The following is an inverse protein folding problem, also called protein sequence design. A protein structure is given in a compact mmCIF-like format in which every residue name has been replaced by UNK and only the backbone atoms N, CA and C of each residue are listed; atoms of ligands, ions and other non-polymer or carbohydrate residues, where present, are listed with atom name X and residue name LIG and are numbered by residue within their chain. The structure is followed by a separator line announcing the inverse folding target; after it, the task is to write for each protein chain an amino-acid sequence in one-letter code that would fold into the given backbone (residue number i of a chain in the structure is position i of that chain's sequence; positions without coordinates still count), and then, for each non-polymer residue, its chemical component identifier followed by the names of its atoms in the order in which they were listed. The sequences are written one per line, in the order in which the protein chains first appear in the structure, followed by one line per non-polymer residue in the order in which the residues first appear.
data_IF_509623291787
#
_entry.id   IF_509623291787
#
_cell.length_a   1.000
_cell.length_b   1.000
_cell.length_c   1.000
_cell.angle_alpha   90.00
_cell.angle_beta   90.00
_cell.angle_gamma   90.00
#
_symmetry.space_group_name_H-M   'P 1'
#
loop_
_entity.id
_entity.type
_entity.pdbx_description
1 polymer ?
#
# COMPACT_ATOMS: atom_id res chain seq x y z
N UNK A 1 -15.31 11.28 -5.45
CA UNK A 1 -14.07 12.17 -5.67
C UNK A 1 -13.52 11.18 -4.75
N UNK A 2 -12.21 12.01 -5.13
CA UNK A 2 -10.77 11.50 -3.68
C UNK A 2 -10.29 12.83 -2.75
N UNK A 3 -9.43 12.33 -2.01
CA UNK A 3 -8.77 13.23 -0.80
C UNK A 3 -7.54 13.77 -1.82
N UNK A 4 -7.53 15.59 -1.13
CA UNK A 4 -6.31 16.17 -2.05
C UNK A 4 -4.99 15.63 -1.51
N UNK A 5 -5.33 14.62 -0.42
CA UNK A 5 -3.29 13.90 -0.47
C UNK A 5 -2.74 13.21 -0.92
N UNK A 6 -2.07 13.70 -1.62
CA UNK A 6 -0.85 13.31 -2.60
C UNK A 6 -0.59 11.78 -2.42
N UNK A 7 -0.26 11.02 -1.31
CA UNK A 7 0.22 10.16 -0.76
C UNK A 7 -1.44 9.13 -0.99
N UNK A 8 -2.02 9.36 -0.25
CA UNK A 8 -3.17 8.43 -0.64
C UNK A 8 -3.80 8.54 -2.22
N UNK A 9 -3.66 8.89 -2.99
CA UNK A 9 -3.99 9.18 -4.36
C UNK A 9 -2.97 8.41 -5.25
N UNK A 10 -1.80 8.13 -4.75
CA UNK A 10 -0.64 7.69 -5.48
C UNK A 10 -1.02 6.09 -5.26
N UNK A 11 -1.68 5.62 -3.63
CA UNK A 11 -1.96 4.61 -2.74
C UNK A 11 -2.58 4.08 -3.47
N UNK A 12 -3.65 4.81 -3.97
CA UNK A 12 -5.00 4.13 -4.48
C UNK A 12 -5.07 4.00 -5.99
N UNK A 13 -4.37 4.90 -6.38
CA UNK A 13 -3.90 4.48 -7.98
C UNK A 13 -2.93 3.49 -8.58
N UNK A 14 -1.92 2.68 -7.38
CA UNK A 14 -1.64 2.24 -7.78
C UNK A 14 -2.09 0.83 -7.14
N UNK A 15 -2.50 0.71 -6.26
CA UNK A 15 -3.78 -0.12 -5.96
C UNK A 15 -4.60 -0.98 -7.12
N UNK A 16 -5.25 0.28 -8.06
CA UNK A 16 -5.63 -0.07 -9.21
C UNK A 16 -5.17 -0.84 -10.01
N UNK A 17 -3.97 -0.30 -10.61
CA UNK A 17 -2.99 -0.60 -11.16
C UNK A 17 -2.31 -2.48 -11.23
N UNK A 18 -2.53 -2.34 -9.52
CA UNK A 18 -1.95 -3.72 -9.42
C UNK A 18 -3.48 -5.03 -9.36
N UNK A 19 -4.09 -4.34 -9.79
CA UNK A 19 -5.84 -4.90 -9.47
C UNK A 19 -6.07 -5.68 -8.33
N UNK A 20 -5.99 -4.45 -7.04
CA UNK A 20 -5.82 -4.74 -5.71
C UNK A 20 -6.98 -4.68 -5.37
N UNK A 21 -8.50 -4.94 -5.21
CA UNK A 21 -9.48 -4.62 -4.79
C UNK A 21 -10.48 -4.88 -3.52
N UNK A 22 -9.75 -5.20 -2.82
CA UNK A 22 -10.37 -5.66 -1.45
C UNK A 22 -9.90 -4.72 -0.47
N UNK A 23 -10.67 -4.13 0.25
CA UNK A 23 -10.34 -3.16 1.45
C UNK A 23 -11.45 -3.47 2.75
N UNK A 24 -10.44 -3.95 3.69
CA UNK A 24 -11.14 -4.15 4.94
C UNK A 24 -10.57 -2.76 6.12
N UNK A 25 -11.53 -1.90 6.52
CA UNK A 25 -11.83 -0.62 6.66
C UNK A 25 -11.99 -0.13 8.45
N UNK A 26 -11.22 -0.13 9.38
CA UNK A 26 -11.37 0.42 10.83
C UNK A 26 -11.72 1.69 10.61
N UNK A 27 -12.51 2.60 11.36
CA UNK A 27 -12.90 3.74 11.00
C UNK A 27 -12.09 4.71 12.16
N UNK A 28 -11.64 5.98 11.99
CA UNK A 28 -10.58 6.78 12.50
C UNK A 28 -10.52 7.87 11.88
N UNK A 29 -10.24 8.92 12.72
CA UNK A 29 -9.42 10.54 12.15
C UNK A 29 -8.73 10.79 10.94
N UNK A 30 -7.83 9.90 11.18
CA UNK A 30 -6.77 10.22 10.18
C UNK A 30 -6.68 9.17 9.06
N UNK A 31 -7.33 7.89 9.28
CA UNK A 31 -7.76 6.82 8.11
C UNK A 31 -8.96 7.64 7.30
N UNK A 32 -9.86 8.73 7.51
CA UNK A 32 -10.79 9.32 6.72
C UNK A 32 -10.54 9.34 5.12
N UNK A 33 -9.20 9.81 4.92
CA UNK A 33 -8.75 10.28 3.56
C UNK A 33 -8.75 9.25 2.84
N UNK A 34 -8.01 8.46 3.40
CA UNK A 34 -8.25 6.59 2.68
C UNK A 34 -9.90 5.92 2.35
N UNK A 35 -10.13 6.25 3.88
CA UNK A 35 -11.78 5.31 3.66
C UNK A 35 -12.33 5.70 2.59
N UNK A 36 -13.02 7.19 2.79
CA UNK A 36 -14.09 7.98 2.24
C UNK A 36 -13.74 7.69 0.58
N UNK A 37 -12.11 7.95 0.20
CA UNK A 37 -11.99 7.90 -1.42
C UNK A 37 -12.35 6.46 -2.14
N UNK A 38 -11.82 5.27 -0.82
CA UNK A 38 -11.71 4.04 -1.68
C UNK A 38 -13.30 3.57 -1.24
N UNK A 39 -14.40 3.96 -0.70
CA UNK A 39 -15.57 3.77 -0.57
C UNK A 39 -16.34 4.53 -1.41
N UNK A 40 -16.32 5.78 -2.39
CA UNK A 40 -16.85 6.31 -3.51
C UNK A 40 -16.04 5.97 -4.47
N UNK A 41 -14.80 4.89 -5.14
CA UNK A 41 -14.71 4.26 -6.38
C UNK A 41 -15.18 2.59 -6.11
N UNK A 42 -16.16 2.82 -6.96
CA UNK A 42 -16.73 1.16 -7.58
C UNK A 42 -15.79 0.70 -8.03
N UNK A 43 -14.38 0.82 -7.71
CA UNK A 43 -13.26 -0.37 -8.15
C UNK A 43 -12.92 -1.32 -7.20
N UNK A 44 -13.19 -0.92 -5.85
CA UNK A 44 -12.84 -1.33 -4.39
C UNK A 44 -14.11 -1.88 -3.57
N UNK A 45 -14.06 -2.93 -3.51
CA UNK A 45 -14.98 -3.58 -2.50
C UNK A 45 -14.33 -3.63 -0.95
N UNK A 46 -15.29 -2.36 -0.13
CA UNK A 46 -14.86 -2.17 1.36
C UNK A 46 -15.69 -3.02 2.24
N UNK A 47 -15.13 -3.20 3.16
CA UNK A 47 -15.66 -3.90 4.20
C UNK A 47 -15.72 -3.14 5.76
N UNK A 48 -16.49 -2.71 6.21
CA UNK A 48 -16.03 -1.66 7.31
C UNK A 48 -15.73 -2.48 8.66
N UNK A 49 -15.44 -2.97 9.30
CA UNK A 49 -14.95 -3.63 10.83
C UNK A 49 -14.50 -2.72 11.72
N UNK A 50 -14.93 -2.20 12.95
CA UNK A 50 -14.53 -1.44 13.65
C UNK A 50 -13.35 -1.52 14.35
N UNK A 51 -13.84 -3.15 15.15
CA UNK A 51 -12.10 -3.30 16.02
C UNK A 51 -10.78 -3.89 15.17
N UNK A 52 -10.22 -3.55 15.07
CA UNK A 52 -8.93 -3.45 14.46
C UNK A 52 -8.37 -4.44 14.15
N UNK A 53 -7.92 -5.78 15.89
CA UNK A 53 -7.66 -6.57 15.73
C UNK A 53 -8.92 -8.33 15.09
N UNK A 54 -10.00 -7.76 15.33
CA UNK A 54 -11.25 -8.42 14.42
C UNK A 54 -10.93 -8.10 12.91
N UNK A 55 -10.90 -6.86 12.69
CA UNK A 55 -10.66 -6.55 10.85
C UNK A 55 -9.54 -7.45 10.32
N UNK A 56 -8.19 -7.39 10.95
CA UNK A 56 -7.19 -8.06 11.04
C UNK A 56 -7.51 -9.41 10.61
N UNK A 57 -7.94 -10.11 11.48
CA UNK A 57 -8.59 -11.38 10.99
C UNK A 57 -9.37 -11.89 10.16
N UNK A 58 -10.71 -10.61 9.86
CA UNK A 58 -11.63 -11.11 8.89
C UNK A 58 -10.35 -10.89 7.40
N UNK A 59 -9.76 -9.93 7.34
CA UNK A 59 -9.27 -9.96 6.14
C UNK A 59 -8.19 -11.07 5.85
N UNK A 60 -7.28 -11.86 6.74
CA UNK A 60 -6.98 -12.77 6.76
C UNK A 60 -8.12 -14.34 6.07
N UNK A 61 -9.15 -13.96 6.75
CA UNK A 61 -9.91 -15.16 5.81
C UNK A 61 -10.33 -14.74 4.65
N UNK A 62 -10.58 -13.55 4.11
CA UNK A 62 -10.62 -13.10 3.17
C UNK A 62 -10.03 -13.69 2.18
N UNK A 63 -8.16 -12.90 2.44
CA UNK A 63 -7.36 -13.63 1.73
C UNK A 63 -7.02 -14.52 1.24
N UNK A 64 -7.38 -15.42 1.97
CA UNK A 64 -6.87 -16.99 2.26
C UNK A 64 -8.11 -17.82 0.93
N UNK A 65 -9.37 -17.39 1.51
CA UNK A 65 -10.37 -17.99 0.40
C UNK A 65 -10.79 -17.09 -1.27
N UNK A 66 -10.20 -15.90 -1.37
CA UNK A 66 -9.87 -15.12 -2.35
C UNK A 66 -8.65 -15.51 -3.29
N UNK A 67 -7.60 -16.13 -2.42
CA UNK A 67 -6.47 -16.27 -2.84
C UNK A 67 -5.49 -14.91 -3.13
N UNK A 68 -6.48 -13.71 -2.93
CA UNK A 68 -5.75 -12.29 -3.23
C UNK A 68 -5.26 -11.83 -2.39
N UNK A 69 -4.57 -10.25 -2.79
CA UNK A 69 -3.87 -9.20 -1.76
C UNK A 69 -5.38 -8.73 -1.22
N UNK A 70 -5.33 -8.60 -0.02
CA UNK A 70 -6.24 -7.80 0.51
C UNK A 70 -5.70 -6.72 1.68
N UNK A 71 -6.24 -5.40 1.45
CA UNK A 71 -5.55 -3.97 2.54
C UNK A 71 -6.51 -4.03 3.91
N UNK A 72 -5.75 -3.91 4.50
CA UNK A 72 -6.35 -3.37 6.09
C UNK A 72 -5.92 -2.18 6.20
N UNK A 73 -6.75 -1.04 6.80
CA UNK A 73 -6.19 0.07 7.21
C UNK A 73 -6.75 0.80 8.28
N UNK A 74 -6.33 1.52 9.07
CA UNK A 74 -6.60 1.68 10.52
C UNK A 74 -5.85 3.60 10.43
N UNK A 75 -6.55 3.97 11.55
CA UNK A 75 -5.91 5.38 12.17
C UNK A 75 -4.54 4.96 12.74
N UNK A 76 -4.30 5.98 13.52
CA UNK A 76 -2.55 5.91 14.29
C UNK A 76 -2.61 4.91 15.48
N UNK A 77 -1.65 4.96 16.15
CA UNK A 77 -1.10 4.90 17.11
C UNK A 77 -1.84 3.34 17.50
N UNK A 78 -2.58 3.24 18.69
CA UNK A 78 -2.46 1.91 19.33
C UNK A 78 -3.80 1.22 18.14
N UNK A 79 -4.30 1.79 17.44
CA UNK A 79 -5.50 1.10 16.00
C UNK A 79 -4.10 0.22 15.79
N UNK A 80 -3.04 0.44 15.12
CA UNK A 80 -2.14 -0.32 14.38
C UNK A 80 -1.93 -1.26 15.34
N UNK A 81 -1.63 -1.49 17.01
CA UNK A 81 -0.86 -2.11 17.74
C UNK A 81 -1.98 -3.34 17.68
N UNK A 82 -3.50 -3.06 17.60
CA UNK A 82 -4.32 -4.73 17.65
C UNK A 82 -3.81 -5.14 16.02
N UNK A 83 -3.60 -4.93 15.04
CA UNK A 83 -3.28 -5.81 13.62
C UNK A 83 -2.35 -6.71 14.12
N UNK A 84 -1.03 -6.63 15.27
CA UNK A 84 -0.06 -7.24 15.27
C UNK A 84 -0.26 -9.00 15.02
N UNK A 85 -1.78 -9.15 15.70
CA UNK A 85 -1.51 -10.76 15.81
C UNK A 85 -2.12 -11.41 14.12
N UNK A 86 -2.65 -10.91 13.63
CA UNK A 86 -3.39 -11.09 12.12
C UNK A 86 -2.10 -10.63 11.25
N UNK A 87 -1.30 -9.74 11.31
CA UNK A 87 0.18 -9.49 10.61
C UNK A 87 0.91 -11.13 11.02
N UNK A 88 1.20 -11.39 12.24
CA UNK A 88 1.80 -12.48 12.36
C UNK A 88 1.70 -13.87 11.60
N UNK A 89 0.23 -13.92 12.04
CA UNK A 89 -0.57 -14.96 11.20
C UNK A 89 -0.36 -15.13 9.48
N UNK A 90 -0.48 -13.76 9.00
CA UNK A 90 -0.22 -13.59 7.64
C UNK A 90 0.75 -14.10 7.05
N UNK A 91 2.14 -13.23 8.27
CA UNK A 91 3.59 -14.16 7.46
C UNK A 91 3.57 -15.01 7.74
N UNK A 92 3.76 -16.11 8.78
CA UNK A 92 3.74 -17.55 8.50
C UNK A 92 2.84 -18.25 8.19
N UNK A 93 1.63 -17.90 7.59
CA UNK A 93 0.78 -18.35 6.77
C UNK A 93 1.14 -18.03 5.28
N UNK A 94 2.18 -17.18 5.39
CA UNK A 94 2.29 -16.18 3.57
C UNK A 94 1.19 -15.99 2.71
N UNK A 95 0.50 -15.18 3.79
CA UNK A 95 -0.81 -14.47 3.31
C UNK A 95 -0.33 -12.80 2.81
N UNK A 96 -0.96 -12.39 1.41
CA UNK A 96 -0.46 -11.14 0.85
C UNK A 96 -1.55 -10.45 1.25
N UNK A 97 -1.43 -9.08 2.39
CA UNK A 97 -1.85 -8.73 3.41
C UNK A 97 -1.34 -7.39 3.00
N UNK A 98 -2.01 -6.17 2.85
CA UNK A 98 -1.29 -4.85 2.83
C UNK A 98 -1.66 -3.97 4.28
N UNK A 99 -0.98 -4.08 5.21
CA UNK A 99 -0.96 -3.13 6.25
C UNK A 99 -1.12 -1.88 6.08
N UNK A 100 -1.56 -0.85 5.85
CA UNK A 100 -2.05 0.70 5.52
C UNK A 100 -2.19 1.42 6.51
N UNK A 101 -1.46 1.70 7.80
CA UNK A 101 -0.85 3.07 8.38
C UNK A 101 -1.39 3.82 8.14
N UNK A 102 -2.47 4.64 8.88
CA UNK A 102 -2.07 6.53 8.93
C UNK A 102 -1.66 6.86 10.29
N UNK A 103 -0.71 8.05 9.87
CA UNK A 103 0.20 7.90 11.52
C UNK A 103 0.12 9.62 11.07
N UNK A 104 0.87 10.39 12.11
CA UNK A 104 0.58 11.54 12.41
C UNK A 104 2.16 12.24 12.01
N UNK A 105 2.93 13.47 12.07
CA UNK A 105 3.59 14.06 11.84
C UNK A 105 5.23 13.71 12.27
N UNK A 106 5.86 13.14 11.72
CA UNK A 106 6.82 12.57 12.62
C UNK A 106 7.89 13.60 13.68
N UNK A 107 7.64 15.44 13.08
CA UNK A 107 7.91 16.58 14.22
C UNK A 107 7.12 16.03 15.54
N UNK A 108 6.14 15.07 15.29
CA UNK A 108 5.26 15.42 16.98
C UNK A 108 5.86 14.33 17.99
N UNK A 109 6.74 13.37 17.45
CA UNK A 109 6.98 12.54 18.31
C UNK A 109 7.96 12.50 19.62
N UNK A 110 7.26 12.25 20.16
CA UNK A 110 8.30 12.66 21.75
C UNK A 110 7.57 14.02 22.38
N UNK A 111 6.62 14.27 21.98
CA UNK A 111 5.99 15.73 22.09
C UNK A 111 4.44 15.84 22.69
N UNK A 112 4.57 14.35 23.69
CA UNK A 112 3.27 14.45 24.28
C UNK A 112 1.79 14.46 23.66
N UNK A 113 1.79 14.27 22.53
CA UNK A 113 0.82 14.20 21.21
C UNK A 113 -0.12 13.73 21.09
N UNK A 114 -1.13 13.55 21.28
CA UNK A 114 -2.68 12.12 21.68
C UNK A 114 -2.06 11.43 20.24
N UNK A 115 -2.70 10.17 20.46
CA UNK A 115 -2.74 9.28 19.61
C UNK A 115 -1.51 8.92 18.66
N UNK A 116 -0.55 9.02 19.50
CA UNK A 116 1.24 8.56 18.99
C UNK A 116 2.03 7.82 19.74
N UNK A 117 2.26 6.91 18.55
CA UNK A 117 3.34 5.74 18.73
C UNK A 117 4.43 6.18 17.55
N UNK A 118 5.63 5.70 17.74
CA UNK A 118 6.27 4.82 16.63
C UNK A 118 6.13 3.96 15.84
N UNK A 119 5.59 4.30 14.42
CA UNK A 119 4.90 3.29 13.61
C UNK A 119 5.94 2.88 12.71
N UNK A 120 7.40 3.87 12.61
CA UNK A 120 8.19 3.33 11.32
C UNK A 120 8.68 1.99 11.50
N UNK A 121 8.62 0.66 10.65
CA UNK A 121 9.10 -0.36 10.55
C UNK A 121 8.48 -0.93 11.97
N UNK A 122 7.44 -0.68 12.78
CA UNK A 122 6.69 -1.31 13.69
C UNK A 122 6.77 -2.85 13.44
N UNK A 123 6.38 -3.32 12.77
CA UNK A 123 6.25 -4.73 11.91
C UNK A 123 6.75 -5.40 11.41
N UNK A 124 8.40 -4.97 11.28
CA UNK A 124 9.39 -5.15 9.62
C UNK A 124 9.71 -6.69 10.35
N UNK A 125 9.50 -7.23 11.31
CA UNK A 125 10.22 -8.75 11.55
C UNK A 125 8.96 -9.94 10.88
N UNK A 126 8.10 -9.25 10.78
CA UNK A 126 6.49 -9.67 10.37
C UNK A 126 5.93 -9.42 9.31
N UNK A 127 7.06 -8.76 8.13
CA UNK A 127 6.06 -8.39 6.97
C UNK A 127 7.59 -8.52 6.00
N UNK A 128 7.03 -8.66 4.59
CA UNK A 128 8.64 -9.04 3.96
C UNK A 128 9.07 -7.56 3.20
N UNK A 129 8.01 -6.58 3.70
CA UNK A 129 8.19 -5.08 3.00
C UNK A 129 8.07 -4.15 3.99
N UNK A 130 8.50 -3.24 4.47
CA UNK A 130 7.62 -2.23 5.41
C UNK A 130 8.50 -0.28 5.44
N UNK A 131 7.39 0.44 4.32
CA UNK A 131 7.85 1.62 4.28
C UNK A 131 7.36 2.40 5.11
N UNK A 132 7.99 3.33 4.93
CA UNK A 132 7.63 5.00 5.64
C UNK A 132 7.55 5.97 4.51
N UNK A 133 6.23 6.23 3.90
CA UNK A 133 6.00 7.04 2.92
C UNK A 133 6.57 8.57 2.99
N UNK A 134 7.05 9.31 2.25
CA UNK A 134 7.41 11.05 2.45
C UNK A 134 6.12 11.60 2.61
N UNK A 135 6.50 12.82 3.49
CA UNK A 135 4.92 13.59 3.53
C UNK A 135 5.37 14.34 1.90
N UNK A 136 4.42 14.34 1.30
CA UNK A 136 4.83 15.45 0.03
C UNK A 136 5.03 16.65 -0.18
N UNK A 137 5.71 17.22 -0.51
CA UNK A 137 6.18 18.77 -0.18
C UNK A 137 6.33 19.28 -2.03
N UNK A 138 6.73 18.34 -2.68
CA UNK A 138 7.34 18.37 -4.09
C UNK A 138 7.36 17.11 -4.65
N UNK A 139 8.07 17.68 -6.27
CA UNK A 139 7.99 16.25 -7.38
C UNK A 139 9.23 15.24 -7.03
N UNK A 140 10.02 15.33 -6.06
CA UNK A 140 11.09 14.56 -5.78
C UNK A 140 10.29 13.61 -4.12
N UNK A 141 9.58 14.13 -3.58
CA UNK A 141 8.64 13.59 -2.90
C UNK A 141 7.46 12.64 -2.99
N UNK A 142 7.37 13.10 -4.62
CA UNK A 142 5.96 12.42 -4.99
C UNK A 142 6.62 11.37 -6.03
N UNK A 143 7.84 11.69 -6.29
CA UNK A 143 9.04 10.11 -7.51
C UNK A 143 9.21 9.15 -5.93
N UNK A 144 9.85 9.67 -4.78
CA UNK A 144 9.82 8.70 -3.98
C UNK A 144 8.49 8.16 -3.30
N UNK A 145 7.75 8.47 -2.78
CA UNK A 145 6.04 7.72 -2.65
C UNK A 145 6.58 6.82 -3.21
N UNK A 146 5.83 7.39 -4.83
CA UNK A 146 5.21 6.19 -5.83
C UNK A 146 6.24 5.00 -5.94
N UNK A 147 8.03 5.43 -5.72
CA UNK A 147 8.69 4.42 -5.86
C UNK A 147 8.30 3.61 -4.38
N UNK A 148 8.18 4.28 -3.54
CA UNK A 148 8.11 3.01 -2.02
C UNK A 148 7.03 2.53 -1.89
N UNK A 149 5.67 2.61 -2.82
CA UNK A 149 4.43 1.96 -2.84
C UNK A 149 4.87 0.94 -3.42
N UNK A 150 4.93 0.80 -4.67
CA UNK A 150 5.84 -0.33 -5.68
C UNK A 150 6.82 -0.90 -5.11
N UNK A 151 7.60 -0.86 -4.49
CA UNK A 151 8.86 -1.57 -3.79
C UNK A 151 7.97 -2.54 -2.54
N UNK A 152 7.19 -2.11 -1.68
CA UNK A 152 6.14 -2.95 -0.54
C UNK A 152 5.15 -3.78 -1.24
N UNK A 153 4.11 -3.07 -3.10
CA UNK A 153 3.45 -4.39 -3.68
C UNK A 153 4.17 -5.28 -4.33
N UNK A 154 5.08 -4.93 -4.72
CA UNK A 154 6.40 -6.18 -5.61
C UNK A 154 6.87 -7.21 -4.42
N UNK A 155 7.13 -6.69 -3.03
CA UNK A 155 7.24 -7.92 -2.32
C UNK A 155 5.66 -8.64 -1.72
N UNK A 156 4.61 -8.55 -2.13
CA UNK A 156 3.33 -9.55 -1.64
C UNK A 156 3.45 -10.76 -2.10
N UNK A 157 4.17 -11.10 -3.62
CA UNK A 157 4.53 -12.35 -4.01
C UNK A 157 5.86 -12.63 -4.58
N UNK A 158 6.66 -11.85 -4.32
CA UNK A 158 7.90 -12.39 -4.66
C UNK A 158 9.09 -13.24 -3.82
N UNK A 159 9.33 -14.65 -4.36
CA UNK A 159 9.82 -15.44 -3.09
C UNK A 159 8.77 -15.94 -2.42
N UNK A 160 7.48 -16.21 -3.02
CA UNK A 160 6.51 -16.66 -2.13
C UNK A 160 5.31 -15.33 -1.66
N UNK A 161 4.22 -15.37 -1.16
CA UNK A 161 3.20 -14.51 -0.94
C UNK A 161 3.82 -14.21 0.78
N UNK A 162 3.29 -13.28 1.23
CA UNK A 162 3.30 -12.45 2.23
C UNK A 162 2.82 -10.95 2.41
N UNK A 163 2.69 -10.55 3.90
CA UNK A 163 2.18 -9.25 4.34
C UNK A 163 3.60 -8.52 3.88
N UNK A 164 2.95 -6.67 3.40
CA UNK A 164 3.46 -5.87 3.60
C UNK A 164 2.95 -4.78 4.16
N UNK A 165 4.07 -3.56 4.65
CA UNK A 165 3.32 -2.26 5.44
C UNK A 165 4.08 -1.12 4.78
N UNK A 166 2.51 -0.49 5.02
CA UNK A 166 2.92 0.64 4.11
C UNK A 166 2.24 1.98 4.84
N UNK A 167 3.58 2.95 5.85
CA UNK A 167 3.28 3.70 6.73
C UNK A 167 2.95 5.02 6.24
N UNK A 168 1.80 5.77 6.95
CA UNK A 168 1.20 7.32 5.56
C UNK A 168 1.38 8.06 6.79
N UNK A 169 2.42 8.77 6.70
CA UNK A 169 2.38 10.00 8.26
C UNK A 169 1.77 11.45 7.22
N UNK A 170 0.99 12.07 8.13
CA UNK A 170 0.24 13.15 7.64
C UNK A 170 0.65 14.40 8.41
N UNK A 171 0.55 15.93 8.18
CA UNK A 171 0.94 16.83 8.69
C UNK A 171 -0.76 17.28 9.46
N UNK A 172 -1.56 16.77 9.03
CA UNK A 172 -3.05 17.08 8.55
C UNK A 172 -3.99 15.97 8.20
N UNK A 173 -4.66 15.35 8.97
CA UNK A 173 -6.16 14.51 8.54
C UNK A 173 -7.46 15.61 7.76
N UNK A 174 -7.19 16.95 8.25
CA UNK A 174 -8.35 17.11 7.36
C UNK A 174 -8.10 17.90 6.26
N UNK A 175 -9.02 16.62 5.56
CA UNK A 175 -9.05 16.79 3.63
C UNK A 175 -9.56 17.45 3.04
N UNK A 176 -9.58 18.07 1.81
CA UNK A 176 -10.62 17.91 0.70
C UNK A 176 -11.43 16.73 0.29
N UNK A 177 -12.30 16.41 -0.36
CA UNK A 177 -12.72 15.38 -1.24
C UNK A 177 -13.00 16.10 -2.93
N UNK A 178 -12.14 16.60 -3.16
CA UNK A 178 -12.44 17.52 -4.63
C UNK A 178 -11.89 17.05 -5.76
N UNK A 179 -10.70 15.79 -5.26
CA UNK A 179 -10.23 15.46 -6.81
C UNK A 179 -11.33 14.25 -7.30
N UNK A 180 -11.13 14.97 -8.78
CA UNK A 180 -11.68 14.17 -9.45
C UNK A 180 -11.43 12.43 -10.40
N UNK A 181 -10.12 12.44 -10.47
CA UNK A 181 -9.06 11.81 -11.31
C UNK A 181 -7.74 11.48 -10.39
N UNK A 182 -7.41 10.48 -10.43
CA UNK A 182 -6.39 10.09 -9.66
C UNK A 182 -4.94 10.05 -10.70
N UNK A 183 -3.86 10.48 -10.17
CA UNK A 183 -2.85 11.19 -10.83
C UNK A 183 -2.24 9.66 -11.73
N UNK A 184 -1.47 9.95 -12.93
CA UNK A 184 -0.67 8.91 -13.49
C UNK A 184 0.05 7.94 -12.58
N UNK A 185 0.36 6.75 -12.34
CA UNK A 185 1.22 6.35 -11.69
C UNK A 185 2.17 5.17 -12.59
N UNK A 186 3.30 5.26 -12.25
CA UNK A 186 4.15 4.14 -12.97
C UNK A 186 4.13 2.54 -12.19
N UNK A 187 3.57 1.91 -12.79
CA UNK A 187 3.67 0.33 -11.60
C UNK A 187 4.83 -0.13 -12.21
N UNK A 188 5.43 -0.85 -11.67
CA UNK A 188 6.99 -1.52 -11.86
C UNK A 188 6.46 -2.88 -11.68
N UNK A 189 6.81 -3.64 -12.77
CA UNK A 189 6.65 -5.28 -13.07
C UNK A 189 8.35 -5.57 -12.92
N UNK A 190 8.36 -6.56 -11.90
CA UNK A 190 9.86 -7.69 -11.43
C UNK A 190 9.07 -8.59 -12.64
N UNK A 191 10.39 -8.57 -13.41
CA UNK A 191 10.55 -10.31 -14.43
C UNK A 191 11.75 -10.96 -13.77
N UNK A 192 11.07 -12.24 -13.18
CA UNK A 192 12.14 -13.11 -12.84
C UNK A 192 12.54 -13.73 -14.23
N UNK A 193 13.84 -13.77 -14.26
CA UNK A 193 14.33 -14.85 -15.21
C UNK A 193 13.86 -16.28 -14.81
N UNK A 194 13.08 -16.45 -14.14
CA UNK A 194 13.51 -18.27 -14.01
C UNK A 194 11.72 -18.81 -14.02
N UNK A 195 10.83 -17.55 -14.36
CA UNK A 195 9.38 -17.97 -14.14
C UNK A 195 8.20 -17.41 -15.13
N UNK A 196 8.85 -16.72 -16.26
CA UNK A 196 7.85 -15.86 -16.98
C UNK A 196 8.54 -16.09 -18.31
N UNK A 197 8.15 -17.49 -18.83
CA UNK A 197 8.35 -17.84 -20.88
C UNK A 197 7.60 -16.53 -21.21
N UNK A 198 6.37 -16.49 -20.98
CA UNK A 198 5.40 -15.38 -21.32
C UNK A 198 5.58 -14.05 -21.54
N UNK A 199 6.19 -13.46 -20.11
CA UNK A 199 6.30 -11.86 -20.55
C UNK A 199 7.45 -11.65 -20.89
N UNK A 200 8.36 -12.59 -21.61
CA UNK A 200 9.72 -12.90 -21.98
C UNK A 200 9.49 -12.80 -23.40
N UNK A 201 8.63 -13.73 -23.64
CA UNK A 201 7.74 -13.99 -25.16
C UNK A 201 7.17 -12.16 -26.03
N UNK A 202 6.48 -11.62 -24.87
CA UNK A 202 6.08 -10.30 -25.28
C UNK A 202 7.26 -9.22 -25.03
N UNK A 203 8.03 -9.44 -24.35
CA UNK A 203 9.24 -8.56 -24.68
C UNK A 203 9.76 -8.78 -25.82
N UNK A 204 9.96 -10.01 -26.33
CA UNK A 204 10.89 -9.94 -27.77
C UNK A 204 9.70 -9.59 -28.84
N UNK A 205 8.53 -10.08 -28.94
CA UNK A 205 7.85 -9.17 -29.38
C UNK A 205 8.11 -7.87 -29.77
N UNK A 206 7.71 -7.07 -28.44
CA UNK A 206 7.90 -5.59 -28.79
C UNK A 206 8.94 -5.27 -29.08
N UNK A 207 9.99 -6.34 -28.60
CA UNK A 207 11.45 -5.61 -29.37
C UNK A 207 11.94 -5.83 -30.96
N UNK A 208 11.28 -6.85 -31.47
CA UNK A 208 11.24 -7.43 -33.04
C UNK A 208 10.36 -6.65 -33.84
N UNK A 209 9.07 -5.79 -33.29
CA UNK A 209 8.30 -4.98 -33.54
C UNK A 209 8.54 -3.59 -33.88
N UNK A 210 9.21 -2.99 -32.99
CA UNK A 210 9.95 -1.38 -32.43
C UNK A 210 10.56 -0.91 -34.17
N UNK A 211 10.27 -0.15 -34.37
CA UNK A 211 11.34 0.46 -35.38
C UNK A 211 12.56 1.36 -34.89
N UNK A 212 12.42 1.79 -33.48
CA UNK A 212 13.62 2.45 -33.07
C UNK A 212 14.04 1.61 -31.57
N UNK A 213 14.89 1.21 -31.43
CA UNK A 213 15.36 0.61 -30.13
C UNK A 213 16.35 1.69 -29.27
N UNK A 214 16.02 1.91 -27.92
CA UNK A 214 16.96 2.49 -27.15
C UNK A 214 17.17 1.14 -26.42
N UNK A 215 18.34 1.28 -25.84
CA UNK A 215 18.80 0.22 -25.06
C UNK A 215 19.80 1.28 -24.18
N UNK A 216 19.13 1.22 -22.54
CA UNK A 216 20.38 2.22 -21.64
C UNK A 216 20.35 0.74 -20.74
N UNK A 217 21.91 0.70 -20.77
CA UNK A 217 22.53 -0.10 -19.41
C UNK A 217 22.95 0.83 -18.04
N UNK A 218 22.41 0.40 -16.94
CA UNK A 218 23.08 0.95 -16.25
C UNK A 218 23.77 0.04 -15.30
N UNK A 219 24.47 0.46 -14.34
CA UNK A 219 25.48 -0.39 -13.18
C UNK A 219 24.68 -1.46 -12.90
N UNK A 220 24.65 -2.27 -12.61
CA UNK A 220 24.30 -3.99 -12.23
C UNK A 220 25.34 -3.92 -10.99
#
# INVERSE_FOLDING_TARGET
MYTELKSYQQIIALLKEYGIRHCVLSAGSRNVPFVHSVEKDHFFKCYSVVDERSAGYFALGLSQELNEPVVISCTSSTATCNYWPAVAEAFYKGLPLIILTSDRDPAMLGQWEDQMIDQVGMYARHVKKSVNLPIINDAEDEYYCERLINEALLELDHHGKGPVHVNVPMRSYNSTFNVKRLPKVKRINRVDVQSDERIWADYAEQLCTSKKILVVCGQG
#
